data_IF_628570610854
#
_entry.id   IF_628570610854
#
_cell.length_a   1.000
_cell.length_b   1.000
_cell.length_c   1.000
_cell.angle_alpha   90.00
_cell.angle_beta   90.00
_cell.angle_gamma   90.00
#
_symmetry.space_group_name_H-M   'P 1'
#
loop_
_entity.id
_entity.type
_entity.pdbx_description
1 polymer ?
#
# COMPACT_ATOMS: atom_id res chain seq x y z
N UNK A 1 -2.37 10.54 6.77
CA UNK A 1 -3.14 9.17 7.01
C UNK A 1 -2.35 8.48 5.85
N UNK A 2 -2.43 8.43 4.93
CA UNK A 2 -1.82 7.57 3.72
C UNK A 2 -0.20 7.39 4.62
N UNK A 3 0.76 8.19 4.64
CA UNK A 3 2.08 8.23 5.16
C UNK A 3 2.50 7.12 6.27
N UNK A 4 1.46 7.46 7.31
CA UNK A 4 1.84 6.47 8.48
C UNK A 4 0.80 4.82 7.95
N UNK A 5 0.12 4.95 7.35
CA UNK A 5 -0.66 3.87 7.04
C UNK A 5 0.42 3.01 6.04
N UNK A 6 1.53 3.72 5.29
CA UNK A 6 2.54 3.10 4.46
C UNK A 6 3.79 2.65 5.42
N UNK A 7 4.55 3.78 6.10
CA UNK A 7 5.16 3.52 7.28
C UNK A 7 4.78 2.28 7.92
N UNK A 8 3.71 1.84 8.58
CA UNK A 8 2.98 0.81 9.61
C UNK A 8 3.18 -0.54 8.62
N UNK A 9 3.20 -0.64 6.91
CA UNK A 9 2.57 -1.84 6.24
C UNK A 9 1.49 -1.87 6.75
N UNK A 10 0.56 -1.30 6.56
CA UNK A 10 -1.32 -1.58 6.53
C UNK A 10 -1.59 -1.50 5.28
N UNK A 11 -0.92 -0.21 4.17
CA UNK A 11 -1.00 -0.11 2.77
C UNK A 11 0.15 -0.26 2.17
N UNK A 12 0.60 -1.05 0.78
CA UNK A 12 1.45 -0.69 -0.22
C UNK A 12 0.84 -0.88 -1.59
N UNK A 13 2.30 -0.80 -2.80
CA UNK A 13 2.01 -0.63 -3.86
C UNK A 13 2.57 -1.99 -4.37
N UNK A 14 1.66 -2.38 -5.48
CA UNK A 14 2.84 -3.80 -6.53
C UNK A 14 3.91 -3.01 -7.19
N UNK A 15 4.90 -3.68 -7.01
CA UNK A 15 6.18 -3.18 -7.56
C UNK A 15 6.03 -2.98 -9.38
N UNK A 16 5.54 -4.04 -9.52
CA UNK A 16 5.57 -4.03 -11.26
C UNK A 16 3.81 -3.71 -11.35
N UNK A 17 3.13 -3.32 -11.13
CA UNK A 17 1.20 -2.40 -11.94
C UNK A 17 0.99 -1.82 -10.81
N UNK A 18 1.77 -0.80 -9.99
CA UNK A 18 1.49 -0.18 -8.85
C UNK A 18 0.10 -0.12 -8.47
N UNK A 19 -0.71 -1.16 -8.57
CA UNK A 19 -1.88 -1.51 -7.82
C UNK A 19 -1.72 -1.61 -6.08
N UNK A 20 -2.69 -0.51 -5.87
CA UNK A 20 -2.94 -0.47 -4.27
C UNK A 20 -3.02 -1.66 -3.38
N UNK A 21 -2.73 -2.40 -2.47
CA UNK A 21 -2.50 -3.03 -1.60
C UNK A 21 -3.04 -2.92 -0.40
N UNK A 22 -3.92 -3.51 0.11
CA UNK A 22 -3.83 -3.17 1.81
C UNK A 22 -3.84 -4.57 2.07
N UNK A 23 -3.18 -4.53 3.77
CA UNK A 23 -3.23 -6.08 3.81
C UNK A 23 -4.75 -6.26 4.90
N UNK A 24 -5.04 -7.68 5.25
CA UNK A 24 -5.60 -7.95 5.71
C UNK A 24 -6.62 -7.23 6.89
N UNK A 25 -5.52 -7.40 7.82
CA UNK A 25 -5.07 -7.03 9.35
C UNK A 25 -6.15 -5.93 9.25
N UNK A 26 -5.69 -5.08 8.76
CA UNK A 26 -5.82 -3.44 8.78
C UNK A 26 -7.38 -3.59 9.23
N UNK A 27 -7.90 -4.32 9.11
CA UNK A 27 -9.79 -4.82 9.24
C UNK A 27 -10.11 -4.94 11.08
N UNK A 28 -8.88 -5.59 11.19
CA UNK A 28 -8.90 -5.87 12.98
C UNK A 28 -8.57 -4.21 13.16
N UNK A 29 -7.24 -3.80 13.37
CA UNK A 29 -6.56 -3.11 13.90
C UNK A 29 -7.11 -1.94 13.63
N UNK A 30 -7.29 -1.69 12.70
CA UNK A 30 -7.72 -0.08 12.56
C UNK A 30 -9.07 0.09 11.12
N UNK A 31 -10.10 -0.12 11.80
CA UNK A 31 -11.44 -0.46 10.92
C UNK A 31 -11.69 0.98 10.49
N UNK A 32 -10.94 2.14 10.77
CA UNK A 32 -11.66 3.47 10.62
C UNK A 32 -10.48 3.92 9.31
N UNK A 33 -9.54 3.28 9.18
CA UNK A 33 -8.31 3.29 8.47
C UNK A 33 -9.07 2.58 7.06
N UNK A 34 -9.71 1.55 7.60
CA UNK A 34 -9.95 0.21 6.55
C UNK A 34 -11.05 0.77 5.33
N UNK A 35 -12.28 1.27 6.77
CA UNK A 35 -13.25 2.31 5.78
C UNK A 35 -12.86 3.46 4.87
N UNK A 36 -11.56 3.91 5.34
CA UNK A 36 -11.15 4.94 4.56
C UNK A 36 -10.22 4.62 3.00
N UNK A 37 -9.40 3.70 3.11
CA UNK A 37 -8.84 3.08 2.26
C UNK A 37 -9.25 2.03 1.23
N UNK A 38 -10.17 1.13 1.67
CA UNK A 38 -11.00 0.48 1.37
C UNK A 38 -11.51 0.33 -0.16
N UNK A 39 -11.84 2.06 -0.38
CA UNK A 39 -12.27 2.30 -1.88
C UNK A 39 -11.43 2.13 -3.03
N UNK A 40 -9.81 2.15 -2.82
CA UNK A 40 -8.87 2.07 -3.22
C UNK A 40 -7.93 0.75 -3.50
N UNK A 41 -8.54 0.12 -3.04
CA UNK A 41 -7.97 -1.62 -3.12
C UNK A 41 -8.04 -2.11 -4.17
N UNK A 42 -6.88 -2.17 -4.95
CA UNK A 42 -6.91 -2.84 -6.04
C UNK A 42 -7.12 -2.05 -7.38
N UNK A 43 -7.04 -0.60 -7.37
CA UNK A 43 -7.17 0.38 -8.28
C UNK A 43 -5.65 0.38 -8.47
N UNK A 44 -5.20 1.20 -9.56
CA UNK A 44 -3.92 1.61 -10.09
C UNK A 44 -3.80 3.03 -9.69
N UNK A 45 -2.54 3.13 -9.16
CA UNK A 45 -2.11 4.41 -8.71
C UNK A 45 -2.15 5.36 -9.93
N UNK A 46 -2.63 6.52 -10.19
CA UNK A 46 -2.35 7.34 -11.49
C UNK A 46 -1.42 8.07 -10.79
N UNK A 47 -0.31 8.21 -11.12
CA UNK A 47 0.62 9.23 -10.96
C UNK A 47 0.67 9.78 -12.33
N UNK A 48 1.34 11.53 -12.20
CA UNK A 48 2.42 12.24 -13.48
C UNK A 48 4.05 11.57 -13.40
N UNK A 49 4.15 11.14 -14.57
CA UNK A 49 5.02 10.15 -14.69
C UNK A 49 6.24 10.82 -14.09
N UNK A 50 6.66 11.66 -13.77
CA UNK A 50 7.98 12.62 -13.19
C UNK A 50 7.97 12.07 -11.83
N UNK A 51 7.39 11.47 -11.05
CA UNK A 51 6.96 11.35 -9.37
C UNK A 51 6.85 9.85 -9.02
N UNK A 52 7.37 8.51 -10.06
CA UNK A 52 6.94 7.77 -10.13
C UNK A 52 8.41 6.91 -9.04
N UNK A 53 7.51 5.93 -8.06
CA UNK A 53 8.77 5.48 -7.38
C UNK A 53 9.12 4.23 -7.77
N UNK A 54 10.31 4.15 -7.52
CA UNK A 54 11.40 3.43 -8.32
C UNK A 54 10.68 2.20 -7.58
N UNK A 55 10.93 0.96 -8.67
CA UNK A 55 10.38 -0.70 -8.41
C UNK A 55 10.72 -1.19 -7.44
N UNK A 56 12.30 -0.97 -7.05
CA UNK A 56 13.18 -1.54 -6.43
C UNK A 56 12.45 -1.07 -4.59
N UNK A 57 12.42 0.06 -4.35
CA UNK A 57 11.86 0.41 -2.86
C UNK A 57 10.65 0.08 -2.62
N UNK A 58 9.42 -0.21 -3.88
CA UNK A 58 8.40 -0.70 -3.52
C UNK A 58 8.31 -2.18 -3.42
N UNK A 59 9.59 -2.63 -4.01
CA UNK A 59 9.70 -4.25 -3.82
C UNK A 59 10.40 -4.62 -2.20
N UNK A 60 11.34 -3.66 -2.20
CA UNK A 60 11.61 -3.96 -0.67
C UNK A 60 10.80 -3.19 0.34
N UNK A 61 9.98 -2.61 0.46
CA UNK A 61 8.28 -2.28 0.99
C UNK A 61 7.72 -3.64 1.43
N UNK A 62 7.23 -4.24 -0.42
CA UNK A 62 6.52 -5.25 -0.43
C UNK A 62 6.52 -6.64 0.74
N UNK A 63 8.15 -6.49 0.64
CA UNK A 63 8.76 -8.04 1.41
C UNK A 63 9.00 -7.53 2.89
N UNK A 64 9.38 -6.31 3.00
CA UNK A 64 9.89 -6.34 4.67
C UNK A 64 9.33 -5.17 5.24
N UNK A 65 8.34 -4.85 5.02
CA UNK A 65 7.29 -3.58 5.75
C UNK A 65 6.20 -3.80 5.47
N UNK A 66 5.25 -4.65 4.29
CA UNK A 66 4.05 -4.74 4.38
C UNK A 66 3.46 -6.11 5.08
N UNK A 67 2.30 -5.78 5.82
CA UNK A 67 2.28 -6.70 6.67
C UNK A 67 1.69 -7.66 6.24
N UNK A 68 1.04 -8.12 5.12
CA UNK A 68 0.82 -9.56 4.15
C UNK A 68 1.69 -9.90 3.09
N UNK A 69 3.46 -9.17 3.22
CA UNK A 69 4.42 -9.39 2.49
C UNK A 69 4.83 -11.02 2.81
N UNK A 70 4.18 -11.76 2.34
CA UNK A 70 4.89 -13.40 2.42
C UNK A 70 3.47 -13.83 2.49
#
# INVERSE_FOLDING_TARGET
MWDKAFDQGFVTFDAGDRTIRLAERIKDDDPQLYAALGPFKGKKLHEPATAAPKSNFLAYHNHEIFLDGH
#
